data_IF_876727245352
#
_entry.id   IF_876727245352
#
_cell.length_a   1.000
_cell.length_b   1.000
_cell.length_c   1.000
_cell.angle_alpha   90.00
_cell.angle_beta   90.00
_cell.angle_gamma   90.00
#
_symmetry.space_group_name_H-M   'P 1'
#
loop_
_entity.id
_entity.type
_entity.pdbx_description
1 polymer ?
#
# COMPACT_ATOMS: atom_id res chain seq x y z
N UNK A 1 -6.78 -32.29 7.70
CA UNK A 1 -7.03 -31.38 9.20
C UNK A 1 -6.89 -29.91 9.33
N UNK A 2 -6.07 -29.05 8.54
CA UNK A 2 -5.45 -27.65 8.85
C UNK A 2 -6.60 -26.67 7.63
N UNK A 3 -7.36 -27.18 6.65
CA UNK A 3 -7.96 -26.65 5.42
C UNK A 3 -9.29 -26.27 6.12
N UNK A 4 -9.78 -26.79 7.12
CA UNK A 4 -10.99 -26.00 7.84
C UNK A 4 -10.67 -24.54 8.09
N UNK A 5 -9.83 -24.47 8.79
CA UNK A 5 -9.62 -22.84 9.32
C UNK A 5 -9.52 -21.88 7.80
N UNK A 6 -8.97 -22.05 6.69
CA UNK A 6 -8.94 -21.13 5.54
C UNK A 6 -9.65 -21.04 4.95
N UNK A 7 -11.56 -21.15 5.59
CA UNK A 7 -12.66 -21.20 4.92
C UNK A 7 -12.61 -19.79 4.93
N UNK A 8 -12.95 -19.16 3.43
CA UNK A 8 -12.82 -17.50 3.93
C UNK A 8 -14.26 -17.08 4.15
N UNK A 9 -15.08 -17.37 4.45
CA UNK A 9 -15.88 -17.29 5.36
C UNK A 9 -15.88 -17.19 6.54
N UNK A 10 -15.10 -17.99 7.69
CA UNK A 10 -14.98 -17.73 8.78
C UNK A 10 -14.10 -16.44 9.22
N UNK A 11 -13.01 -16.08 8.13
CA UNK A 11 -12.59 -14.72 7.99
C UNK A 11 -13.75 -13.80 7.61
N UNK A 12 -14.20 -13.59 6.78
CA UNK A 12 -15.18 -12.80 6.69
C UNK A 12 -16.09 -12.54 7.52
N UNK A 13 -16.67 -13.57 8.49
CA UNK A 13 -17.47 -13.50 9.79
C UNK A 13 -16.75 -12.46 10.67
N UNK A 14 -15.43 -13.08 10.93
CA UNK A 14 -14.46 -12.30 12.09
C UNK A 14 -14.09 -10.67 11.51
N UNK A 15 -14.05 -10.54 10.45
CA UNK A 15 -13.86 -9.30 10.10
C UNK A 15 -15.47 -8.64 10.36
N UNK A 16 -16.13 -9.25 9.57
CA UNK A 16 -17.62 -8.35 9.79
C UNK A 16 -17.94 -8.36 11.24
N UNK A 17 -17.51 -8.69 12.06
CA UNK A 17 -18.17 -8.51 13.70
C UNK A 17 -16.21 -7.05 14.63
N UNK A 18 -15.42 -7.37 13.68
CA UNK A 18 -14.54 -6.46 13.63
C UNK A 18 -14.81 -5.25 13.24
N UNK A 19 -15.53 -4.99 11.84
CA UNK A 19 -16.27 -3.92 11.32
C UNK A 19 -17.31 -3.40 12.01
N UNK A 20 -18.02 -4.17 12.86
CA UNK A 20 -19.07 -3.67 14.13
C UNK A 20 -18.84 -2.49 14.75
N UNK A 21 -17.97 -3.55 15.77
CA UNK A 21 -17.36 -2.87 17.23
C UNK A 21 -16.47 -1.72 16.58
N UNK A 22 -15.54 -1.45 15.59
CA UNK A 22 -14.74 -1.15 15.26
C UNK A 22 -15.35 0.29 14.31
N UNK A 23 -16.20 -0.16 13.27
CA UNK A 23 -16.94 0.51 12.13
C UNK A 23 -16.29 0.91 10.83
N UNK A 24 -16.97 0.48 9.57
CA UNK A 24 -16.60 0.50 8.19
C UNK A 24 -15.37 1.85 8.44
N UNK A 25 -16.10 2.86 8.73
CA UNK A 25 -15.43 3.88 8.10
C UNK A 25 -13.68 3.65 8.49
N UNK A 26 -13.66 3.25 10.10
CA UNK A 26 -12.50 3.06 11.02
C UNK A 26 -11.09 2.45 10.21
N UNK A 27 -11.87 0.94 9.44
CA UNK A 27 -10.88 0.45 9.02
C UNK A 27 -9.98 1.25 7.91
N UNK A 28 -10.70 1.41 7.02
CA UNK A 28 -9.64 2.13 5.94
C UNK A 28 -8.65 3.51 6.52
N UNK A 29 -9.10 4.24 7.91
CA UNK A 29 -8.10 4.72 8.67
C UNK A 29 -7.18 4.24 9.25
N UNK A 30 -7.53 3.07 10.04
CA UNK A 30 -6.50 2.34 10.89
C UNK A 30 -5.70 1.81 9.73
N UNK A 31 -6.01 1.19 8.93
CA UNK A 31 -4.98 0.10 7.71
C UNK A 31 -4.52 1.40 7.16
N UNK A 32 -4.29 2.46 6.98
CA UNK A 32 -3.78 3.50 6.21
C UNK A 32 -2.88 3.60 7.22
N UNK A 33 -2.75 3.88 8.53
CA UNK A 33 -1.71 4.25 9.55
C UNK A 33 -0.71 3.76 9.44
N UNK A 34 -1.46 1.86 9.71
CA UNK A 34 -0.41 0.91 9.76
C UNK A 34 0.38 0.70 8.59
N UNK A 35 -0.30 1.03 7.64
CA UNK A 35 0.47 0.84 6.26
C UNK A 35 1.89 1.76 6.12
N UNK A 36 1.45 2.95 6.19
CA UNK A 36 2.35 4.33 6.53
C UNK A 36 3.91 3.56 7.43
N UNK A 37 3.35 3.37 8.83
CA UNK A 37 4.40 2.77 10.17
C UNK A 37 4.91 1.42 9.38
N UNK A 38 4.39 0.54 8.68
CA UNK A 38 5.00 -0.29 8.01
C UNK A 38 5.70 -0.07 6.76
N UNK A 39 5.55 1.31 6.07
CA UNK A 39 6.32 1.52 4.50
C UNK A 39 7.77 2.13 5.73
N UNK A 40 7.51 2.84 6.37
CA UNK A 40 8.70 3.28 6.90
C UNK A 40 9.43 2.60 7.86
N UNK A 41 9.27 1.00 8.44
CA UNK A 41 9.94 0.40 9.15
C UNK A 41 9.77 -0.23 7.70
N UNK A 42 9.78 -0.69 7.03
CA UNK A 42 10.66 -1.62 5.33
C UNK A 42 11.53 -0.92 5.47
N UNK A 43 11.32 -0.07 4.69
CA UNK A 43 12.30 1.26 4.45
C UNK A 43 13.77 1.32 5.11
N UNK A 44 13.32 1.80 6.42
CA UNK A 44 14.56 1.81 7.44
C UNK A 44 15.20 -0.15 7.54
N UNK A 45 14.52 -0.95 7.37
CA UNK A 45 14.90 -1.92 7.41
C UNK A 45 16.15 -2.36 6.27
N UNK A 46 15.02 -2.05 4.98
CA UNK A 46 15.99 -2.22 3.65
C UNK A 46 17.02 -1.25 3.51
N UNK A 47 17.18 -0.10 4.05
CA UNK A 47 18.57 0.46 4.73
C UNK A 47 19.20 1.01 2.96
N UNK A 48 18.46 2.52 2.95
CA UNK A 48 19.01 3.71 2.15
C UNK A 48 19.44 2.79 0.53
N UNK A 49 18.62 2.27 0.38
CA UNK A 49 18.57 2.20 -1.68
C UNK A 49 17.04 1.36 -2.11
N UNK A 50 16.55 2.92 -2.63
CA UNK A 50 16.33 3.04 -3.99
C UNK A 50 15.85 4.38 -4.21
N UNK A 51 16.02 5.59 -4.60
CA UNK A 51 15.25 6.82 -5.21
C UNK A 51 13.98 5.93 -5.90
N UNK A 52 12.76 6.30 -4.59
CA UNK A 52 11.35 5.77 -5.98
C UNK A 52 11.66 7.07 -7.03
N UNK A 53 12.44 6.44 -8.17
CA UNK A 53 12.10 6.88 -9.70
C UNK A 53 10.57 6.63 -9.95
N UNK A 54 9.60 7.23 -9.42
CA UNK A 54 8.27 7.94 -9.63
C UNK A 54 8.96 8.77 -11.91
N UNK A 55 8.94 7.66 -12.20
CA UNK A 55 9.51 7.76 -14.06
C UNK A 55 8.24 8.92 -14.39
N UNK A 56 8.23 10.04 -14.29
CA UNK A 56 7.14 10.71 -14.80
C UNK A 56 7.21 10.70 -16.63
N UNK A 57 6.91 9.85 -17.46
CA UNK A 57 6.72 9.58 -18.41
C UNK A 57 6.84 11.16 -19.26
N UNK A 58 6.63 12.33 -19.00
CA UNK A 58 5.96 13.90 -19.23
C UNK A 58 7.15 14.33 -19.46
N UNK A 59 8.49 13.98 -19.11
CA UNK A 59 9.35 15.40 -18.67
C UNK A 59 10.10 14.86 -20.07
N UNK A 60 10.31 14.13 -20.77
CA UNK A 60 11.13 13.54 -21.29
C UNK A 60 10.58 14.44 -22.92
N UNK A 61 9.26 14.76 -23.31
CA UNK A 61 8.58 15.00 -24.40
C UNK A 61 8.75 16.83 -25.10
N UNK A 62 9.76 17.05 -23.65
CA UNK A 62 9.88 18.90 -24.11
C UNK A 62 11.13 19.15 -24.13
N UNK A 63 12.41 18.24 -24.06
CA UNK A 63 13.60 18.53 -24.24
C UNK A 63 14.13 18.19 -25.75
N UNK A 64 13.20 17.28 -26.65
CA UNK A 64 13.33 17.31 -27.89
C UNK A 64 13.16 18.49 -29.44
N UNK A 65 12.08 19.22 -28.39
CA UNK A 65 12.10 20.22 -29.88
C UNK A 65 13.07 21.56 -29.66
N UNK A 66 14.19 21.59 -29.22
CA UNK A 66 14.69 22.53 -28.94
C UNK A 66 16.29 22.72 -29.39
N UNK A 67 16.90 21.82 -30.22
CA UNK A 67 17.92 21.52 -30.88
C UNK A 67 18.07 21.71 -31.94
N UNK A 68 17.34 22.61 -32.82
CA UNK A 68 17.23 23.06 -34.00
C UNK A 68 18.53 24.50 -34.05
N UNK A 69 20.27 24.11 -34.14
CA UNK A 69 21.08 25.31 -35.01
C UNK A 69 21.82 24.68 -35.82
#
# INVERSE_FOLDING_TARGET
MISSILQPTHLLIVLAVVLLVLGPKRLPGAGRALGQGLREFKTSIRGETEPDEHHDPDAQALSDHSAGA
#
